data_IF_302344005379
#
_entry.id   IF_302344005379
#
_cell.length_a   1.000
_cell.length_b   1.000
_cell.length_c   1.000
_cell.angle_alpha   90.00
_cell.angle_beta   90.00
_cell.angle_gamma   90.00
#
_symmetry.space_group_name_H-M   'P 1'
#
loop_
_entity.id
_entity.type
_entity.pdbx_description
1 polymer ?
#
# COMPACT_ATOMS: atom_id res chain seq x y z
N UNK A 1 -1.12 -0.03 -16.77
CA UNK A 1 -1.15 -0.56 -15.85
C UNK A 1 -1.11 0.13 -14.85
N UNK A 2 -1.98 0.17 -13.51
CA UNK A 2 -2.60 1.81 -12.79
C UNK A 2 -1.14 1.34 -11.89
N UNK A 3 -0.92 2.70 -11.26
CA UNK A 3 -0.02 2.70 -9.61
C UNK A 3 -0.64 1.60 -8.47
N UNK A 4 -1.35 1.44 -8.44
CA UNK A 4 -2.59 0.41 -7.64
C UNK A 4 -2.16 -1.11 -8.00
N UNK A 5 -2.21 -1.41 -9.14
CA UNK A 5 -1.93 -2.62 -9.95
C UNK A 5 -0.55 -2.64 -9.80
N UNK A 6 0.62 -2.27 -10.26
CA UNK A 6 1.76 -1.80 -9.79
C UNK A 6 2.12 -2.61 -8.74
N UNK A 7 1.79 -2.15 -7.70
CA UNK A 7 1.94 -1.95 -6.42
C UNK A 7 2.04 -3.40 -5.78
N UNK A 8 0.19 -3.93 -6.46
CA UNK A 8 0.09 -5.47 -6.39
C UNK A 8 1.05 -6.25 -6.32
N UNK A 9 1.28 -6.13 -7.80
CA UNK A 9 2.35 -7.38 -8.50
C UNK A 9 3.74 -7.12 -7.85
N UNK A 10 4.04 -5.94 -7.55
CA UNK A 10 5.59 -5.99 -6.35
C UNK A 10 5.42 -6.74 -5.23
N UNK A 11 3.80 -6.63 -4.39
CA UNK A 11 3.58 -7.02 -3.06
C UNK A 11 3.97 -8.48 -3.35
N UNK A 12 2.83 -9.18 -4.28
CA UNK A 12 2.84 -10.58 -5.02
C UNK A 12 4.37 -10.78 -5.05
N UNK A 13 5.17 -10.59 -5.97
CA UNK A 13 6.21 -10.99 -6.38
C UNK A 13 7.46 -11.04 -5.26
N UNK A 14 7.83 -9.93 -4.37
CA UNK A 14 8.12 -10.27 -3.05
C UNK A 14 8.09 -11.42 -2.20
N UNK A 15 6.45 -11.62 -2.00
CA UNK A 15 6.02 -12.52 -1.24
C UNK A 15 6.65 -13.94 -2.18
N UNK A 16 6.03 -14.28 -3.47
CA UNK A 16 7.34 -15.23 -4.19
C UNK A 16 8.41 -15.44 -4.22
N UNK A 17 9.36 -14.42 -4.35
CA UNK A 17 10.60 -14.60 -3.90
C UNK A 17 11.04 -15.41 -2.82
N UNK A 18 10.01 -14.75 -1.63
CA UNK A 18 10.68 -14.77 -0.34
C UNK A 18 10.36 -16.27 -0.05
N UNK A 19 9.03 -16.83 -1.00
CA UNK A 19 9.06 -18.35 -0.54
C UNK A 19 9.47 -19.50 -1.49
N UNK A 20 10.40 -18.54 -2.43
CA UNK A 20 11.41 -19.37 -3.68
C UNK A 20 12.61 -19.91 -3.18
N UNK A 21 13.25 -19.34 -1.66
CA UNK A 21 14.08 -19.29 -1.04
C UNK A 21 13.79 -20.69 -0.36
N UNK A 22 12.63 -21.23 0.25
CA UNK A 22 12.15 -21.85 0.43
C UNK A 22 11.49 -23.49 -0.23
N UNK A 23 11.45 -23.41 -1.41
CA UNK A 23 10.78 -23.70 -2.58
C UNK A 23 11.57 -23.63 -4.21
N UNK A 24 12.60 -24.40 -4.68
CA UNK A 24 12.90 -24.04 -5.61
C UNK A 24 12.11 -24.48 -6.94
N UNK A 25 12.32 -23.53 -8.11
CA UNK A 25 11.35 -24.06 -9.33
C UNK A 25 10.62 -23.07 -9.37
N UNK A 26 10.51 -21.37 -8.79
CA UNK A 26 9.58 -20.90 -8.68
C UNK A 26 9.70 -19.34 -9.00
N UNK A 27 11.25 -19.61 -9.23
CA UNK A 27 12.42 -17.68 -9.32
C UNK A 27 11.69 -17.25 -10.81
N UNK A 28 11.38 -17.70 -11.68
CA UNK A 28 10.19 -17.09 -13.18
C UNK A 28 9.47 -16.63 -12.56
N UNK A 29 8.47 -16.98 -12.13
CA UNK A 29 7.28 -16.39 -11.65
C UNK A 29 6.91 -15.56 -11.24
N UNK A 30 8.04 -15.00 -9.80
CA UNK A 30 8.33 -13.49 -9.42
C UNK A 30 8.46 -12.27 -10.63
N UNK A 31 9.57 -12.79 -11.76
CA UNK A 31 9.86 -12.17 -12.59
C UNK A 31 8.70 -11.83 -13.86
N UNK A 32 7.90 -13.14 -13.85
CA UNK A 32 6.79 -13.07 -14.63
C UNK A 32 5.96 -11.90 -14.40
N UNK A 33 5.41 -12.23 -12.91
CA UNK A 33 4.16 -11.56 -11.95
C UNK A 33 4.77 -9.82 -11.98
N UNK A 34 5.93 -9.44 -11.85
CA UNK A 34 6.74 -7.69 -12.26
C UNK A 34 6.55 -7.31 -13.81
N UNK A 35 6.53 -8.26 -14.44
CA UNK A 35 6.27 -7.97 -16.33
C UNK A 35 4.94 -8.04 -16.56
N UNK A 36 3.53 -8.42 -15.57
CA UNK A 36 2.39 -8.32 -16.13
C UNK A 36 1.47 -9.85 -16.52
N UNK A 37 2.57 -10.80 -16.33
CA UNK A 37 2.01 -12.19 -16.23
C UNK A 37 1.53 -12.31 -14.96
N UNK A 38 1.59 -13.95 -14.81
CA UNK A 38 1.35 -14.53 -14.12
C UNK A 38 1.46 -15.61 -14.00
N UNK A 39 2.90 -16.41 -14.57
CA UNK A 39 3.86 -17.10 -14.03
C UNK A 39 3.37 -19.19 -14.19
N UNK A 40 2.05 -18.65 -15.30
CA UNK A 40 0.87 -20.10 -15.34
C UNK A 40 0.65 -20.31 -14.24
N UNK A 41 0.63 -19.62 -12.87
CA UNK A 41 0.23 -19.94 -11.74
C UNK A 41 -1.53 -19.14 -11.70
N UNK A 42 -2.33 -20.57 -11.43
CA UNK A 42 -3.69 -20.22 -11.10
C UNK A 42 -3.91 -18.98 -10.48
N UNK A 43 -3.33 -19.28 -9.58
CA UNK A 43 -3.90 -18.48 -7.68
C UNK A 43 -3.63 -17.07 -8.24
N UNK A 44 -2.18 -16.75 -9.15
CA UNK A 44 -1.95 -15.45 -8.88
C UNK A 44 -2.74 -14.06 -9.43
N UNK A 45 -3.80 -14.67 -10.24
CA UNK A 45 -5.22 -13.72 -10.95
C UNK A 45 -5.84 -13.17 -9.36
N UNK A 46 -5.82 -14.36 -8.73
CA UNK A 46 -7.04 -14.06 -7.70
C UNK A 46 -6.27 -13.19 -6.65
N UNK A 47 -5.17 -13.61 -6.53
CA UNK A 47 -4.18 -12.92 -5.32
C UNK A 47 -3.95 -11.47 -5.54
N UNK A 48 -3.85 -11.14 -7.04
CA UNK A 48 -3.72 -9.94 -7.36
C UNK A 48 -4.94 -8.91 -7.50
N UNK A 49 -6.18 -9.81 -7.21
CA UNK A 49 -7.53 -9.15 -7.51
C UNK A 49 -7.57 -8.79 -5.63
N UNK A 50 -7.20 -9.74 -5.13
CA UNK A 50 -7.42 -9.79 -3.18
C UNK A 50 -6.64 -8.52 -3.09
N UNK A 51 -5.02 -8.21 -3.43
CA UNK A 51 -4.19 -7.36 -3.21
C UNK A 51 -4.74 -5.83 -3.42
N UNK A 52 -4.96 -5.35 -4.98
CA UNK A 52 -5.78 -4.62 -5.69
C UNK A 52 -7.05 -4.00 -4.13
N UNK A 53 -7.85 -5.04 -4.02
CA UNK A 53 -9.30 -4.52 -3.55
C UNK A 53 -8.59 -3.78 -1.76
N UNK A 54 -7.51 -4.75 -1.59
CA UNK A 54 -6.81 -4.19 0.12
C UNK A 54 -6.43 -2.82 -0.13
N UNK A 55 -5.58 -2.37 -1.17
CA UNK A 55 -4.96 -1.48 -1.60
C UNK A 55 -6.20 -0.48 -2.20
N UNK A 56 -7.44 -0.21 -2.69
CA UNK A 56 -8.59 -0.16 -3.16
C UNK A 56 -9.05 0.37 -1.69
N UNK A 57 -9.06 1.97 -1.41
CA UNK A 57 -9.91 2.41 -0.76
C UNK A 57 -11.45 2.17 -0.66
N UNK A 58 -12.24 1.96 0.04
CA UNK A 58 -13.56 2.37 -0.32
C UNK A 58 -13.96 3.86 -0.27
N UNK A 59 -15.14 3.47 -1.96
CA UNK A 59 -15.74 4.76 -2.44
C UNK A 59 -15.94 6.02 -1.25
N UNK A 60 -15.39 7.07 -1.38
CA UNK A 60 -15.30 8.35 -0.54
C UNK A 60 -14.28 8.34 0.39
N UNK A 61 -13.09 6.91 0.51
CA UNK A 61 -11.54 7.02 1.11
C UNK A 61 -10.79 7.24 0.48
N UNK A 62 -9.81 8.43 0.52
CA UNK A 62 -8.36 8.18 -0.01
C UNK A 62 -7.11 7.40 1.08
N UNK A 63 -6.24 6.71 0.48
CA UNK A 63 -5.14 6.29 0.83
C UNK A 63 -4.44 7.49 1.53
N UNK A 64 -4.22 8.04 2.74
CA UNK A 64 -2.97 8.90 3.28
C UNK A 64 -1.84 8.62 3.84
N UNK A 65 -0.54 8.84 4.01
CA UNK A 65 0.29 8.29 4.32
C UNK A 65 0.42 8.57 6.12
N UNK A 66 0.76 7.19 6.72
CA UNK A 66 0.85 7.84 8.23
C UNK A 66 1.62 8.55 8.71
N UNK A 67 2.61 8.43 8.03
CA UNK A 67 3.52 9.52 8.64
C UNK A 67 3.41 10.88 7.35
N UNK A 68 3.49 12.29 7.94
CA UNK A 68 3.13 13.37 6.87
C UNK A 68 3.69 13.63 6.17
N UNK A 69 3.68 13.65 4.81
CA UNK A 69 5.18 14.76 3.96
C UNK A 69 5.52 15.96 4.21
N UNK A 70 6.62 16.16 3.75
CA UNK A 70 6.56 17.56 4.08
C UNK A 70 5.74 18.27 3.54
N UNK A 71 5.51 18.44 2.37
CA UNK A 71 4.35 19.31 1.37
C UNK A 71 3.33 19.42 2.68
N UNK A 72 2.45 17.97 3.15
CA UNK A 72 1.23 18.01 3.97
C UNK A 72 1.71 18.47 4.86
N UNK A 73 2.84 18.56 5.74
CA UNK A 73 3.77 19.51 6.81
C UNK A 73 3.25 21.06 6.33
N UNK A 74 3.57 21.51 5.01
CA UNK A 74 3.22 22.63 4.77
C UNK A 74 2.10 23.51 4.61
N UNK A 75 1.18 22.81 4.45
CA UNK A 75 0.10 22.73 4.04
C UNK A 75 -1.07 23.21 5.37
N UNK A 76 -0.48 22.60 6.54
CA UNK A 76 -0.57 22.73 7.75
C UNK A 76 -0.73 23.64 8.58
N UNK A 77 0.49 24.56 7.89
CA UNK A 77 1.38 25.83 8.88
C UNK A 77 0.09 27.12 8.82
N UNK A 78 -1.19 26.80 8.83
CA UNK A 78 -1.97 27.91 9.63
C UNK A 78 -1.74 28.72 10.73
N UNK A 79 -0.46 28.73 11.26
CA UNK A 79 -0.83 29.25 12.18
C UNK A 79 1.08 29.60 12.58
N UNK A 80 1.67 30.47 12.74
CA UNK A 80 2.93 30.75 13.29
C UNK A 80 3.88 30.28 14.53
N UNK A 81 2.81 29.93 15.02
CA UNK A 81 3.35 29.29 16.40
C UNK A 81 3.35 27.72 16.81
N UNK A 82 3.02 26.88 15.33
CA UNK A 82 3.05 25.68 15.46
C UNK A 82 5.05 24.83 14.75
N UNK A 83 5.84 24.60 15.82
CA UNK A 83 6.80 23.98 15.68
C UNK A 83 6.52 22.39 14.89
N UNK A 84 6.93 21.91 14.09
CA UNK A 84 7.55 20.41 13.03
C UNK A 84 6.84 19.22 14.07
N UNK A 85 7.17 19.39 15.65
CA UNK A 85 6.97 18.55 16.22
C UNK A 85 5.02 18.41 16.74
N UNK A 86 4.63 19.68 16.85
CA UNK A 86 3.18 19.79 17.24
C UNK A 86 2.25 19.37 15.93
N UNK A 87 2.91 19.60 14.58
CA UNK A 87 2.67 19.50 13.60
C UNK A 87 2.26 17.69 13.40
N UNK A 88 3.39 16.79 13.51
CA UNK A 88 3.42 15.30 13.44
C UNK A 88 1.95 14.67 14.84
N UNK A 89 2.51 15.73 15.66
CA UNK A 89 1.26 15.02 17.02
C UNK A 89 -0.36 15.53 16.54
N UNK A 90 -0.49 16.55 15.88
CA UNK A 90 -1.64 17.07 14.85
C UNK A 90 -2.15 16.25 13.99
N UNK A 91 -1.36 15.97 13.06
CA UNK A 91 -1.39 14.84 12.42
C UNK A 91 -1.96 13.14 12.76
N UNK A 92 -0.93 13.41 13.27
CA UNK A 92 -1.16 11.42 14.09
C UNK A 92 -2.59 11.30 14.60
N UNK A 93 -3.10 12.75 15.74
CA UNK A 93 -4.45 12.64 16.18
C UNK A 93 -5.32 12.65 14.97
N UNK A 94 -5.08 13.07 14.03
CA UNK A 94 -6.19 13.46 12.83
C UNK A 94 -6.55 11.76 12.40
N UNK A 95 -4.95 10.97 11.98
CA UNK A 95 -4.82 9.97 11.69
C UNK A 95 -5.80 8.51 12.77
N UNK A 96 -5.41 9.01 14.04
CA UNK A 96 -6.19 8.39 15.54
C UNK A 96 -7.70 8.29 15.16
N UNK A 97 -8.55 10.01 14.93
CA UNK A 97 -9.42 10.10 15.16
C UNK A 97 -10.47 9.33 13.78
N UNK A 98 -10.05 8.52 12.68
CA UNK A 98 -10.00 8.06 11.99
C UNK A 98 -11.40 7.20 11.91
N UNK A 99 -13.20 7.08 11.92
CA UNK A 99 -13.61 6.24 12.11
C UNK A 99 -12.93 4.94 11.64
N UNK A 100 -13.21 3.71 12.75
CA UNK A 100 -12.92 2.60 12.33
C UNK A 100 -13.51 1.90 11.47
N UNK A 101 -12.88 1.42 10.38
CA UNK A 101 -13.92 0.30 9.89
C UNK A 101 -14.38 -0.73 10.62
N UNK A 102 -15.84 -0.84 10.98
CA UNK A 102 -16.43 -1.98 11.33
C UNK A 102 -15.87 -2.91 10.35
N UNK A 103 -15.32 -3.92 11.16
CA UNK A 103 -15.62 -5.34 10.37
C UNK A 103 -16.71 -6.30 10.24
N UNK A 104 -17.17 -5.57 8.76
CA UNK A 104 -18.82 -6.84 8.79
C UNK A 104 -17.81 -7.98 8.45
#
# INVERSE_FOLDING_TARGET
MSYIEKRARELLAAEVDRDAVAMPGVEEVATSIRKGGHGSVQFVPTALRAIIAALTPPEGYVLVPVEPTEAMLQEIHLVKSFTGEAMHRRYAAMIAARPEVLGG
#
